data_IF_927182806245
#
_entry.id   IF_927182806245
#
_cell.length_a   1.000
_cell.length_b   1.000
_cell.length_c   1.000
_cell.angle_alpha   90.00
_cell.angle_beta   90.00
_cell.angle_gamma   90.00
#
_symmetry.space_group_name_H-M   'P 1'
#
loop_
_entity.id
_entity.type
_entity.pdbx_description
1 polymer ?
#
# COMPACT_ATOMS: atom_id res chain seq x y z
N UNK A 1 1.17 9.97 5.23
CA UNK A 1 0.82 8.71 4.49
C UNK A 1 1.78 8.44 3.95
N UNK A 2 1.74 6.84 3.66
CA UNK A 2 3.12 6.30 2.68
C UNK A 2 2.79 5.27 1.82
N UNK A 3 3.45 5.24 0.59
CA UNK A 3 2.61 4.24 -0.28
C UNK A 3 3.77 3.30 -0.32
N UNK A 4 3.65 1.71 -0.22
CA UNK A 4 4.44 1.29 -0.65
C UNK A 4 4.25 0.29 -1.96
N UNK A 5 5.15 0.44 -2.68
CA UNK A 5 4.74 -0.27 -4.10
C UNK A 5 6.19 -0.96 -4.04
N UNK A 6 5.75 -2.19 -5.04
CA UNK A 6 6.65 -3.15 -5.35
C UNK A 6 6.14 -4.14 -5.96
N UNK A 7 6.97 -5.41 -6.37
CA UNK A 7 6.35 -6.16 -7.05
C UNK A 7 6.63 -7.79 -6.92
N UNK A 8 5.88 -8.44 -6.80
CA UNK A 8 6.63 -10.30 -6.19
C UNK A 8 6.05 -11.37 -7.21
N UNK A 9 7.04 -11.57 -7.79
CA UNK A 9 6.90 -12.32 -9.09
C UNK A 9 6.94 -14.04 -8.57
N UNK A 10 5.59 -14.65 -8.71
CA UNK A 10 5.76 -16.33 -8.22
C UNK A 10 6.53 -16.92 -9.42
N UNK A 11 7.31 -17.63 -8.44
CA UNK A 11 7.92 -18.19 -9.18
C UNK A 11 7.62 -20.06 -8.86
N UNK A 12 8.08 -21.31 -9.06
CA UNK A 12 7.75 -22.54 -8.95
C UNK A 12 7.56 -23.25 -7.76
N UNK A 13 8.05 -22.22 -6.38
CA UNK A 13 7.96 -22.42 -4.87
C UNK A 13 7.17 -21.13 -4.32
N UNK A 14 6.79 -21.92 -3.36
CA UNK A 14 5.38 -21.11 -2.58
C UNK A 14 6.34 -19.96 -1.88
N UNK A 15 7.60 -19.54 -1.71
CA UNK A 15 8.62 -18.75 -1.28
C UNK A 15 7.88 -16.99 -1.52
N UNK A 16 7.28 -17.27 -2.71
CA UNK A 16 6.44 -15.76 -2.94
C UNK A 16 5.41 -15.75 -2.03
N UNK A 17 4.79 -16.78 -1.81
CA UNK A 17 3.50 -16.40 -1.21
C UNK A 17 4.01 -16.07 0.37
N UNK A 18 5.07 -16.45 0.58
CA UNK A 18 5.83 -15.88 1.61
C UNK A 18 5.96 -14.57 2.56
N UNK A 19 7.01 -14.31 1.25
CA UNK A 19 6.84 -13.27 1.41
C UNK A 19 6.13 -12.17 1.20
N UNK A 20 4.87 -12.24 0.12
CA UNK A 20 3.96 -11.32 0.36
C UNK A 20 3.23 -11.17 1.39
N UNK A 21 2.88 -12.68 2.38
CA UNK A 21 2.80 -12.08 3.85
C UNK A 21 2.89 -11.55 4.27
N UNK A 22 3.92 -11.85 5.02
CA UNK A 22 5.59 -10.91 5.48
C UNK A 22 5.15 -9.44 5.35
N UNK A 23 4.96 -9.13 4.02
CA UNK A 23 5.27 -7.84 3.59
C UNK A 23 3.68 -7.26 4.13
N UNK A 24 2.94 -8.21 4.05
CA UNK A 24 1.74 -7.29 4.08
C UNK A 24 1.05 -7.32 5.69
N UNK A 25 2.02 -8.18 6.58
CA UNK A 25 1.75 -8.15 7.83
C UNK A 25 2.32 -6.67 8.51
N UNK A 26 3.48 -6.74 8.27
CA UNK A 26 4.68 -5.93 8.33
C UNK A 26 3.83 -4.29 7.83
N UNK A 27 3.17 -3.81 6.68
CA UNK A 27 3.05 -2.73 6.66
C UNK A 27 1.93 -2.36 7.29
N UNK A 28 1.13 -3.42 7.43
CA UNK A 28 -0.65 -3.37 8.39
C UNK A 28 -0.52 -3.24 10.17
N UNK A 29 0.72 -3.35 10.30
CA UNK A 29 1.66 -3.60 11.74
C UNK A 29 2.40 -1.95 11.61
N UNK A 30 3.14 -1.68 11.04
CA UNK A 30 3.51 -0.50 10.59
C UNK A 30 2.62 0.55 10.46
N UNK A 31 1.40 0.95 9.79
CA UNK A 31 0.22 1.64 9.99
C UNK A 31 -0.43 1.64 11.17
N UNK A 32 -0.45 0.31 11.81
CA UNK A 32 -1.44 0.54 13.37
C UNK A 32 -0.27 1.52 14.08
N UNK A 33 0.67 0.96 14.51
CA UNK A 33 1.93 1.43 15.20
C UNK A 33 2.45 3.05 15.46
N UNK A 34 2.21 3.18 14.00
CA UNK A 34 2.99 4.73 13.50
C UNK A 34 1.71 5.78 13.28
N UNK A 35 -0.09 5.23 13.45
CA UNK A 35 -1.13 5.72 13.07
C UNK A 35 -0.93 6.63 11.73
N UNK A 36 -0.73 6.06 10.74
CA UNK A 36 -0.45 6.42 9.93
C UNK A 36 -1.33 5.73 8.36
N UNK A 37 -2.04 6.20 7.83
CA UNK A 37 -1.95 5.38 6.54
C UNK A 37 -0.98 4.70 5.42
N UNK A 38 -1.11 3.17 5.74
CA UNK A 38 0.07 2.86 4.49
C UNK A 38 -0.66 2.17 3.46
N UNK A 39 -0.42 2.77 2.15
CA UNK A 39 -1.04 2.24 0.99
C UNK A 39 -0.27 0.90 0.45
N UNK A 40 -1.22 -0.24 0.51
CA UNK A 40 -0.44 -1.40 0.24
C UNK A 40 -0.77 -1.44 -1.31
N UNK A 41 0.38 -1.52 -2.31
CA UNK A 41 1.01 -1.47 -3.42
C UNK A 41 1.65 -2.85 -3.74
N UNK A 42 2.05 -3.64 -3.09
CA UNK A 42 3.40 -4.77 -3.13
C UNK A 42 2.66 -5.40 -3.87
N UNK A 43 2.71 -6.01 -5.07
CA UNK A 43 1.99 -6.74 -6.16
C UNK A 43 2.39 -8.05 -5.78
N UNK A 44 1.40 -9.37 -5.85
CA UNK A 44 1.83 -10.59 -6.24
C UNK A 44 1.53 -11.08 -7.39
N UNK A 45 2.21 -11.43 -8.68
CA UNK A 45 1.91 -11.43 -10.03
C UNK A 45 2.41 -12.61 -10.01
N UNK A 46 2.08 -13.45 -10.98
CA UNK A 46 2.04 -14.46 -11.47
C UNK A 46 3.55 -14.59 -12.45
N UNK A 47 3.74 -13.43 -13.34
CA UNK A 47 5.03 -13.81 -14.68
C UNK A 47 4.90 -12.14 -14.80
N UNK A 48 6.02 -12.09 -15.49
CA UNK A 48 6.56 -10.43 -16.07
C UNK A 48 5.74 -9.63 -16.88
N UNK A 49 4.48 -10.46 -17.76
CA UNK A 49 3.80 -10.13 -18.72
C UNK A 49 2.47 -9.78 -17.35
N UNK A 50 2.37 -10.40 -16.90
CA UNK A 50 1.20 -9.66 -15.35
C UNK A 50 1.40 -8.08 -14.81
N UNK A 51 3.04 -8.41 -14.52
CA UNK A 51 3.72 -7.47 -13.62
C UNK A 51 3.51 -6.04 -14.74
N UNK A 52 4.17 -6.47 -16.06
CA UNK A 52 4.07 -4.81 -16.72
C UNK A 52 2.44 -4.84 -17.11
N UNK A 53 1.41 -5.29 -17.26
CA UNK A 53 0.17 -4.71 -17.76
C UNK A 53 -0.26 -4.43 -15.98
N UNK A 54 -0.25 -4.69 -14.77
CA UNK A 54 -0.29 -3.52 -13.80
C UNK A 54 0.27 -2.37 -13.31
N UNK A 55 1.52 -2.67 -13.79
CA UNK A 55 2.53 -1.70 -13.68
C UNK A 55 2.63 -0.53 -14.34
N UNK A 56 2.17 -0.71 -15.90
CA UNK A 56 2.41 0.08 -16.81
C UNK A 56 1.75 0.12 -17.70
N UNK A 57 0.93 -1.13 -17.35
CA UNK A 57 -0.27 -0.64 -18.66
C UNK A 57 -1.17 0.52 -18.69
N UNK A 58 -2.24 0.75 -19.88
CA UNK A 58 -2.65 1.83 -19.63
C UNK A 58 -4.18 1.88 -19.59
N UNK A 59 -4.64 0.30 -19.10
CA UNK A 59 -6.28 0.19 -18.67
C UNK A 59 -5.89 -0.13 -17.05
N UNK A 60 -4.74 -0.98 -16.86
CA UNK A 60 -5.15 -1.23 -15.41
C UNK A 60 -3.33 -0.71 -14.64
N UNK A 61 -3.41 0.60 -13.92
CA UNK A 61 -2.22 0.66 -13.36
C UNK A 61 -2.53 0.91 -11.93
N UNK A 62 -1.64 -0.15 -11.02
CA UNK A 62 -1.95 0.11 -9.55
C UNK A 62 -1.68 1.22 -9.25
N UNK A 63 0.01 1.93 -9.75
CA UNK A 63 0.81 3.04 -9.02
C UNK A 63 -0.32 4.13 -9.40
N UNK A 64 -0.29 4.08 -10.24
CA UNK A 64 -1.87 5.39 -10.34
C UNK A 64 -3.16 5.19 -9.23
N UNK A 65 -3.84 4.07 -9.22
CA UNK A 65 -4.94 3.59 -8.38
C UNK A 65 -4.26 3.79 -6.65
N UNK A 66 -2.73 3.63 -6.50
CA UNK A 66 -2.14 3.92 -5.16
C UNK A 66 -2.07 5.49 -4.72
N UNK A 67 -1.89 6.25 -5.83
CA UNK A 67 -1.48 7.54 -5.91
C UNK A 67 -2.79 8.30 -5.64
N UNK A 68 -4.22 7.92 -6.23
CA UNK A 68 -5.36 8.32 -6.15
C UNK A 68 -6.24 7.35 -4.75
N UNK A 69 -5.31 6.78 -4.68
CA UNK A 69 -6.00 6.32 -2.88
C UNK A 69 -5.10 7.41 -1.64
N UNK A 70 -4.27 7.42 -1.94
CA UNK A 70 -3.47 8.04 -1.05
C UNK A 70 -3.87 9.38 -0.39
N UNK A 71 -4.34 10.04 -2.27
CA UNK A 71 -4.92 11.80 -1.75
C UNK A 71 -6.03 11.25 -1.36
N UNK A 72 -6.88 10.35 -1.39
CA UNK A 72 -8.07 10.45 -0.54
C UNK A 72 -8.03 10.60 0.84
N UNK A 73 -7.12 9.10 1.35
CA UNK A 73 -7.01 9.07 2.37
C UNK A 73 -6.47 10.18 3.23
N UNK A 74 -5.67 11.08 2.39
CA UNK A 74 -5.30 12.02 3.55
C UNK A 74 -6.15 13.31 3.60
N UNK A 75 -7.11 13.42 2.59
CA UNK A 75 -8.12 14.46 3.06
C UNK A 75 -9.23 13.76 3.88
N UNK A 76 -9.51 12.37 4.28
CA UNK A 76 -10.17 11.80 4.97
C UNK A 76 -9.89 12.27 6.38
N UNK A 77 -8.58 12.22 6.26
CA UNK A 77 -7.55 12.14 7.79
C UNK A 77 -7.99 13.40 8.30
N UNK A 78 -7.13 14.45 7.63
CA UNK A 78 -7.32 16.02 7.46
C UNK A 78 -8.91 16.02 7.92
N UNK A 79 -10.27 15.08 7.65
CA UNK A 79 -11.19 15.47 7.68
C UNK A 79 -11.78 15.14 8.99
N UNK A 80 -11.48 14.14 9.59
CA UNK A 80 -11.73 13.35 10.43
C UNK A 80 -10.93 14.38 11.67
N UNK A 81 -9.70 14.36 11.59
CA UNK A 81 -8.61 15.61 12.80
C UNK A 81 -9.07 16.78 12.72
N UNK A 82 -9.86 17.45 11.91
CA UNK A 82 -10.35 18.77 12.37
C UNK A 82 -11.34 18.54 13.03
N UNK A 83 -12.19 17.86 12.75
CA UNK A 83 -13.42 17.37 13.48
C UNK A 83 -13.35 17.19 15.32
N UNK A 84 -11.75 16.83 14.78
CA UNK A 84 -11.58 16.44 16.68
C UNK A 84 -12.17 14.77 17.07
N UNK A 85 -12.50 14.12 16.00
CA UNK A 85 -13.01 12.43 15.41
C UNK A 85 -11.53 11.69 15.94
N UNK A 86 -10.55 12.06 15.28
CA UNK A 86 -9.63 11.12 15.24
C UNK A 86 -8.48 11.81 15.49
N UNK A 87 -7.41 11.64 16.56
CA UNK A 87 -6.06 12.07 16.85
C UNK A 87 -4.90 11.65 16.57
N UNK A 88 -4.46 11.99 15.63
CA UNK A 88 -2.89 11.82 14.89
C UNK A 88 -1.95 12.22 16.36
N UNK A 89 -1.77 11.44 17.23
CA UNK A 89 -0.46 12.16 17.73
C UNK A 89 0.71 11.52 16.49
N UNK A 90 1.06 12.66 16.48
CA UNK A 90 2.65 12.97 15.76
C UNK A 90 3.66 13.34 16.73
N UNK A 91 3.81 12.15 17.33
CA UNK A 91 4.72 13.13 18.44
C UNK A 91 6.17 12.84 18.21
N UNK A 92 6.16 12.52 16.84
CA UNK A 92 7.97 12.30 16.60
C UNK A 92 7.84 13.08 15.09
N UNK A 93 6.46 13.80 14.80
CA UNK A 93 6.71 14.60 13.20
C UNK A 93 7.52 15.86 13.38
#
# INVERSE_FOLDING_TARGET
CVIALGVIIKGETSHADLVARNVTDALQQLALEYRTPVIHEVLLVEDETQAHMRCIGDKINRGTEAARTAAAMVDVFSELDSKGSLRFQTKNA
#
